data_IF_352649028172
#
_entry.id   IF_352649028172
#
_cell.length_a   1.000
_cell.length_b   1.000
_cell.length_c   1.000
_cell.angle_alpha   90.00
_cell.angle_beta   90.00
_cell.angle_gamma   90.00
#
_symmetry.space_group_name_H-M   'P 1'
#
loop_
_entity.id
_entity.type
_entity.pdbx_description
1 polymer ?
#
# COMPACT_ATOMS: atom_id res chain seq x y z
N UNK A 1 -37.99 15.71 -4.48
CA UNK A 1 -37.45 14.74 -4.84
C UNK A 1 -36.74 14.98 -6.70
N UNK A 2 -36.45 15.69 -6.68
CA UNK A 2 -35.59 16.44 -7.81
C UNK A 2 -34.26 16.99 -7.64
N UNK A 3 -33.38 16.31 -7.65
CA UNK A 3 -31.61 16.40 -7.48
C UNK A 3 -30.92 15.29 -7.80
N UNK A 4 -30.97 14.16 -8.03
CA UNK A 4 -30.18 12.88 -8.12
C UNK A 4 -30.30 12.66 -9.60
N UNK A 5 -30.98 13.30 -10.70
CA UNK A 5 -31.28 12.84 -12.19
C UNK A 5 -29.79 14.35 -12.65
N UNK A 6 -29.42 15.28 -12.69
CA UNK A 6 -29.03 16.34 -13.48
C UNK A 6 -27.78 15.66 -12.54
N UNK A 7 -26.86 15.33 -11.63
CA UNK A 7 -25.59 15.06 -10.89
C UNK A 7 -25.24 13.96 -11.92
N UNK A 8 -25.80 12.78 -12.46
CA UNK A 8 -25.56 11.86 -13.19
C UNK A 8 -25.12 11.93 -14.80
N UNK A 9 -25.94 12.84 -15.45
CA UNK A 9 -25.62 13.30 -16.27
C UNK A 9 -24.32 14.85 -16.48
N UNK A 10 -24.18 15.00 -15.29
CA UNK A 10 -22.45 15.78 -15.76
C UNK A 10 -21.51 14.91 -15.07
N UNK A 11 -21.94 13.55 -14.23
CA UNK A 11 -21.14 12.72 -14.26
C UNK A 11 -20.76 11.87 -15.44
N UNK A 12 -21.80 11.93 -16.17
CA UNK A 12 -21.82 10.82 -17.63
C UNK A 12 -20.68 11.66 -18.44
N UNK A 13 -21.04 12.87 -18.56
CA UNK A 13 -20.14 14.24 -19.60
C UNK A 13 -18.64 14.47 -19.00
N UNK A 14 -18.57 14.02 -17.81
CA UNK A 14 -17.06 13.92 -17.35
C UNK A 14 -16.26 12.84 -17.58
N UNK A 15 -16.91 11.88 -17.44
CA UNK A 15 -16.10 10.43 -18.03
C UNK A 15 -15.45 10.33 -19.78
N UNK A 16 -16.06 11.45 -20.41
CA UNK A 16 -15.24 12.07 -21.57
C UNK A 16 -14.56 12.55 -21.67
N UNK A 17 -14.14 13.17 -20.58
CA UNK A 17 -12.95 14.52 -20.45
C UNK A 17 -11.65 13.94 -19.61
N UNK A 18 -11.80 12.40 -19.13
CA UNK A 18 -10.34 11.90 -19.22
C UNK A 18 -10.30 10.47 -18.93
N UNK A 19 -9.10 10.41 -20.06
CA UNK A 19 -8.45 8.84 -20.35
C UNK A 19 -7.43 8.64 -18.48
N UNK A 20 -8.48 7.37 -18.41
CA UNK A 20 -7.79 6.86 -16.80
C UNK A 20 -7.51 5.47 -16.98
N UNK A 21 -6.20 5.30 -16.35
CA UNK A 21 -5.33 4.16 -16.18
C UNK A 21 -5.30 3.74 -14.92
N UNK A 22 -5.58 2.34 -14.72
CA UNK A 22 -5.23 1.71 -13.39
C UNK A 22 -4.27 0.69 -13.31
N UNK A 23 -3.85 0.41 -12.08
CA UNK A 23 -2.56 -0.43 -11.88
C UNK A 23 -2.57 -1.36 -10.81
N UNK A 24 -2.70 -2.21 -10.30
CA UNK A 24 -2.83 -2.72 -9.49
C UNK A 24 -1.04 -3.40 -9.13
N UNK A 25 -0.80 -3.53 -7.74
CA UNK A 25 0.12 -4.21 -7.02
C UNK A 25 -0.29 -4.83 -5.89
N UNK A 26 0.52 -5.88 -5.75
CA UNK A 26 -0.23 -6.91 -4.31
C UNK A 26 1.21 -7.56 -3.90
N UNK A 27 1.05 -7.16 -2.34
CA UNK A 27 2.53 -7.70 -1.98
C UNK A 27 1.85 -8.58 -1.00
N UNK A 28 3.36 -9.28 0.09
CA UNK A 28 2.96 -10.07 0.94
C UNK A 28 4.34 -9.75 1.92
N UNK A 29 4.08 -9.48 3.22
CA UNK A 29 5.50 -9.22 3.68
C UNK A 29 5.30 -10.50 4.96
N UNK A 30 6.32 -11.36 4.97
CA UNK A 30 6.05 -12.45 6.04
C UNK A 30 7.60 -12.51 6.29
N UNK A 31 8.00 -12.78 7.71
CA UNK A 31 9.29 -12.82 8.47
C UNK A 31 10.61 -11.48 7.53
N UNK A 32 10.28 -10.60 7.45
CA UNK A 32 11.10 -9.46 6.99
C UNK A 32 11.36 -9.43 5.43
N UNK A 33 10.81 -10.30 4.49
CA UNK A 33 10.66 -10.59 3.25
C UNK A 33 9.55 -9.73 2.78
N UNK A 34 9.64 -9.00 1.75
CA UNK A 34 8.37 -8.66 0.57
C UNK A 34 8.65 -10.14 -0.37
N UNK A 35 7.16 -10.43 -0.94
CA UNK A 35 6.95 -11.33 -1.83
C UNK A 35 6.08 -10.57 -2.50
N UNK A 36 6.06 -10.94 -4.19
CA UNK A 36 5.34 -10.20 -5.26
C UNK A 36 4.30 -11.50 -5.27
N UNK A 37 2.90 -11.59 -5.48
CA UNK A 37 1.97 -11.92 -5.56
C UNK A 37 1.07 -12.39 -6.75
N UNK A 38 1.79 -11.64 -7.39
CA UNK A 38 1.58 -11.74 -9.12
C UNK A 38 2.02 -12.59 -10.13
N UNK A 39 3.42 -12.86 -9.74
CA UNK A 39 4.32 -13.52 -9.76
C UNK A 39 4.13 -15.02 -9.31
N UNK A 40 4.72 -16.46 -10.01
CA UNK A 40 4.94 -17.65 -9.05
C UNK A 40 5.96 -17.57 -8.32
N UNK A 41 5.43 -18.16 -7.40
CA UNK A 41 6.36 -18.86 -6.00
C UNK A 41 7.89 -18.86 -6.52
N UNK A 42 8.24 -19.18 -7.47
CA UNK A 42 9.25 -19.73 -7.91
C UNK A 42 10.34 -18.34 -8.51
N UNK A 43 9.38 -17.59 -8.76
CA UNK A 43 9.95 -16.16 -9.34
C UNK A 43 10.03 -15.45 -8.12
N UNK A 44 8.95 -15.55 -7.62
CA UNK A 44 8.79 -14.52 -6.26
C UNK A 44 10.20 -14.91 -5.33
N UNK A 45 10.48 -15.97 -5.87
CA UNK A 45 12.26 -16.29 -4.55
C UNK A 45 13.33 -15.93 -5.22
N UNK A 46 13.64 -15.72 -6.42
CA UNK A 46 14.47 -14.62 -7.19
C UNK A 46 14.88 -13.60 -7.30
N UNK A 47 13.20 -12.94 -7.46
CA UNK A 47 13.25 -11.66 -7.10
C UNK A 47 13.40 -10.99 -6.39
N UNK A 48 14.12 -9.19 -6.07
CA UNK A 48 14.83 -8.86 -5.17
C UNK A 48 13.73 -7.41 -4.83
N UNK A 49 12.76 -7.21 -4.01
CA UNK A 49 11.81 -6.47 -4.38
C UNK A 49 12.31 -5.30 -3.22
N UNK A 50 12.51 -3.82 -3.44
CA UNK A 50 13.28 -2.99 -3.03
C UNK A 50 12.01 -1.73 -2.55
N UNK A 51 11.91 -0.90 -1.67
CA UNK A 51 11.24 0.13 -0.93
C UNK A 51 11.90 1.50 -1.17
N UNK A 52 11.29 2.14 -2.32
CA UNK A 52 11.25 3.12 -2.54
C UNK A 52 11.21 4.78 -2.15
N UNK A 53 11.30 5.57 -2.11
CA UNK A 53 10.25 6.76 -1.97
C UNK A 53 10.55 7.75 -3.20
N UNK A 54 9.44 8.09 -4.31
CA UNK A 54 9.53 9.72 -5.04
C UNK A 54 10.23 10.88 -4.22
N UNK A 55 10.28 11.79 -5.42
CA UNK A 55 10.53 13.26 -4.77
C UNK A 55 9.41 13.73 -4.62
N UNK A 56 8.19 13.15 -4.84
CA UNK A 56 6.94 13.76 -3.99
C UNK A 56 6.29 13.20 -2.90
N UNK A 57 7.06 12.12 -2.22
CA UNK A 57 7.25 11.31 -1.08
C UNK A 57 6.03 10.13 -0.99
N UNK A 58 6.05 10.07 -2.48
CA UNK A 58 5.01 8.37 -2.50
C UNK A 58 6.20 7.40 -2.54
N UNK A 59 5.43 6.49 -1.53
CA UNK A 59 6.34 4.96 -1.92
C UNK A 59 5.93 4.39 -2.69
N UNK A 60 6.96 3.57 -3.36
CA UNK A 60 6.43 2.48 -4.41
C UNK A 60 7.82 0.82 -4.16
N UNK A 61 7.06 0.08 -4.10
CA UNK A 61 7.70 -1.18 -4.06
C UNK A 61 9.44 -1.75 -5.99
N UNK A 62 9.84 -1.52 -5.99
CA UNK A 62 10.56 -1.31 -7.09
C UNK A 62 10.83 -3.01 -7.17
N UNK A 63 10.25 -3.56 -8.61
CA UNK A 63 10.63 -4.94 -8.51
C UNK A 63 9.33 -5.91 -8.73
N UNK A 64 8.52 -5.13 -8.45
CA UNK A 64 6.82 -6.21 -7.99
C UNK A 64 6.21 -5.41 -9.52
N UNK A 65 5.91 -6.60 -9.32
CA UNK A 65 4.95 -6.56 -10.78
C UNK A 65 3.46 -5.44 -10.31
N UNK A 66 2.89 -4.22 -11.51
CA UNK A 66 2.15 -4.05 -11.28
C UNK A 66 1.12 -4.20 -12.29
N UNK A 67 -0.40 -5.00 -12.39
CA UNK A 67 -1.00 -5.32 -13.53
C UNK A 67 -2.10 -4.28 -14.13
N UNK A 68 -2.41 -4.36 -15.15
CA UNK A 68 -3.39 -3.12 -15.86
C UNK A 68 -4.79 -3.88 -15.36
N UNK A 69 -5.62 -2.98 -15.12
CA UNK A 69 -6.76 -3.18 -14.55
C UNK A 69 -7.97 -2.56 -15.94
N UNK A 70 -8.55 -2.76 -16.86
CA UNK A 70 -9.54 -2.04 -16.98
C UNK A 70 -10.58 -1.87 -17.08
N UNK A 71 -11.27 -3.30 -16.20
CA UNK A 71 -12.89 -3.26 -15.36
C UNK A 71 -12.55 -3.89 -13.59
N UNK A 72 -13.37 -3.30 -13.53
CA UNK A 72 -13.86 -3.48 -12.04
C UNK A 72 -13.75 -5.14 -11.70
N UNK A 73 -14.39 -6.18 -12.95
CA UNK A 73 -14.53 -7.52 -12.92
C UNK A 73 -12.44 -7.90 -12.87
N UNK A 74 -11.84 -7.22 -13.74
CA UNK A 74 -10.57 -7.88 -14.12
C UNK A 74 -9.79 -7.48 -13.02
N UNK A 75 -10.40 -6.04 -11.98
CA UNK A 75 -9.21 -5.68 -10.57
C UNK A 75 -9.77 -7.06 -9.54
N UNK A 76 -11.16 -7.05 -9.60
CA UNK A 76 -11.62 -8.25 -8.64
C UNK A 76 -10.62 -10.11 -8.88
N UNK A 77 -10.97 -9.92 -10.45
CA UNK A 77 -10.17 -11.41 -10.89
C UNK A 77 -8.62 -11.03 -10.17
N UNK A 78 -8.08 -10.24 -10.53
CA UNK A 78 -6.71 -9.74 -10.03
C UNK A 78 -6.40 -10.24 -8.50
N UNK A 79 -7.17 -10.05 -7.79
CA UNK A 79 -7.57 -9.73 -6.32
C UNK A 79 -7.25 -11.59 -5.96
N UNK A 80 -8.82 -12.02 -7.09
CA UNK A 80 -8.62 -13.36 -6.26
C UNK A 80 -7.34 -14.44 -6.67
N UNK A 81 -6.70 -14.07 -8.12
CA UNK A 81 -5.44 -14.91 -8.23
C UNK A 81 -4.36 -15.00 -7.09
N UNK A 82 -4.20 -13.40 -6.94
CA UNK A 82 -3.01 -13.36 -6.05
C UNK A 82 -3.29 -13.84 -4.57
N UNK A 83 -4.79 -13.93 -4.03
CA UNK A 83 -5.52 -14.70 -3.18
C UNK A 83 -5.19 -15.90 -3.07
N UNK A 84 -5.30 -16.27 -3.96
CA UNK A 84 -5.17 -17.81 -4.41
C UNK A 84 -3.66 -18.03 -3.87
N UNK A 85 -2.67 -17.37 -4.58
CA UNK A 85 -1.29 -17.75 -4.63
C UNK A 85 -0.45 -17.51 -3.52
N UNK A 86 -1.32 -16.30 -2.30
CA UNK A 86 -0.97 -16.60 -0.69
C UNK A 86 -1.13 -17.88 -0.38
N UNK A 87 -2.55 -17.98 -0.96
CA UNK A 87 -2.97 -19.37 -0.23
C UNK A 87 -2.10 -20.56 -0.22
N UNK A 88 -1.48 -20.77 -1.56
CA UNK A 88 -0.98 -21.75 -1.82
C UNK A 88 0.68 -21.85 -1.09
N UNK A 89 1.32 -20.44 -1.14
CA UNK A 89 2.64 -20.15 -0.23
C UNK A 89 2.47 -20.28 0.89
N UNK A 90 1.20 -20.27 1.70
CA UNK A 90 0.76 -20.53 2.89
C UNK A 90 1.06 -22.15 3.45
N UNK A 91 0.28 -22.92 2.36
CA UNK A 91 0.08 -24.12 2.73
C UNK A 91 1.79 -25.18 2.70
N UNK A 92 2.55 -24.61 1.34
CA UNK A 92 3.77 -24.79 1.42
C UNK A 92 4.93 -24.32 1.78
N UNK A 93 4.73 -23.55 2.60
CA UNK A 93 5.70 -22.94 3.61
C UNK A 93 5.62 -22.99 5.12
N UNK A 94 4.39 -23.97 5.52
CA UNK A 94 3.88 -23.63 6.80
C UNK A 94 3.59 -22.53 7.48
N UNK A 95 3.20 -21.27 6.32
CA UNK A 95 2.87 -20.08 6.90
C UNK A 95 1.58 -19.98 7.15
N UNK A 96 1.02 -19.17 8.34
CA UNK A 96 0.15 -18.75 8.67
C UNK A 96 -0.61 -17.70 8.44
N UNK A 97 -1.96 -17.68 7.60
CA UNK A 97 -2.25 -15.76 7.12
C UNK A 97 -1.98 -15.18 8.23
N UNK A 98 -2.61 -15.55 9.51
CA UNK A 98 -2.37 -14.78 10.35
C UNK A 98 -1.40 -13.73 10.92
N UNK A 99 0.12 -14.49 10.18
CA UNK A 99 1.39 -14.40 10.26
C UNK A 99 1.86 -13.28 9.54
N UNK A 100 1.35 -12.98 8.47
CA UNK A 100 1.70 -12.01 7.54
C UNK A 100 0.82 -10.72 7.06
N UNK A 101 1.51 -10.16 6.97
CA UNK A 101 1.00 -8.57 6.25
C UNK A 101 0.96 -8.52 4.99
N UNK A 102 -0.31 -8.54 4.37
CA UNK A 102 -1.32 -8.59 3.27
C UNK A 102 -1.33 -6.69 2.72
N UNK A 103 -0.52 -6.34 1.53
CA UNK A 103 -0.18 -4.78 0.63
C UNK A 103 -1.09 -4.98 -0.44
N UNK A 104 -2.36 -4.67 -0.57
CA UNK A 104 -2.58 -4.44 -1.75
C UNK A 104 -2.50 -2.86 -2.46
N UNK A 105 -2.02 -2.35 -3.16
CA UNK A 105 -1.76 -1.21 -3.95
C UNK A 105 -2.36 -0.71 -5.46
N UNK A 106 -3.21 -0.31 -5.21
CA UNK A 106 -4.17 0.67 -6.75
C UNK A 106 -3.50 1.70 -6.95
N UNK A 107 -3.03 1.78 -8.01
CA UNK A 107 -2.21 2.81 -8.28
C UNK A 107 -3.30 3.72 -9.08
N UNK A 108 -3.88 4.55 -9.49
CA UNK A 108 -4.50 5.43 -11.05
C UNK A 108 -3.94 6.38 -11.10
N UNK A 109 -4.22 6.60 -12.51
CA UNK A 109 -3.29 7.80 -13.34
C UNK A 109 -4.55 8.97 -14.19
N UNK A 110 -4.68 9.46 -14.21
CA UNK A 110 -5.81 10.27 -15.03
C UNK A 110 -5.49 11.22 -15.89
N UNK A 111 -5.58 11.34 -16.93
CA UNK A 111 -5.45 12.60 -17.62
C UNK A 111 -6.91 13.33 -18.44
N UNK A 112 -6.43 14.57 -18.11
CA UNK A 112 -7.05 15.70 -18.47
C UNK A 112 -7.32 15.81 -19.48
N UNK A 113 -8.68 15.52 -20.58
CA UNK A 113 -8.33 15.84 -22.24
C UNK A 113 -8.79 17.27 -22.76
N UNK A 114 -9.27 18.01 -21.74
CA UNK A 114 -9.24 19.82 -22.06
C UNK A 114 -7.96 20.77 -21.56
N UNK A 115 -7.52 20.28 -20.33
CA UNK A 115 -6.28 20.72 -20.16
C UNK A 115 -4.68 20.05 -20.29
N UNK A 116 -4.80 18.74 -20.79
CA UNK A 116 -3.79 18.18 -20.76
C UNK A 116 -3.38 17.94 -19.20
N UNK A 117 -3.88 18.13 -18.46
CA UNK A 117 -3.29 17.74 -16.79
C UNK A 117 -3.12 16.36 -15.91
N UNK A 118 -2.44 16.17 -15.51
CA UNK A 118 -2.19 14.77 -15.09
C UNK A 118 -2.50 14.61 -13.57
N UNK A 119 -3.24 14.09 -13.04
CA UNK A 119 -3.78 13.56 -11.75
C UNK A 119 -3.02 12.10 -11.45
N UNK A 120 -2.80 11.95 -9.93
CA UNK A 120 -1.76 10.54 -9.54
C UNK A 120 -2.74 10.06 -8.68
N UNK A 121 -3.23 9.01 -8.37
CA UNK A 121 -4.24 8.29 -6.89
C UNK A 121 -3.38 7.03 -6.83
N UNK A 122 -3.37 6.81 -5.23
CA UNK A 122 -3.03 5.65 -4.87
C UNK A 122 -3.66 4.91 -3.92
N UNK A 123 -4.83 3.91 -3.68
CA UNK A 123 -5.64 4.14 -2.74
C UNK A 123 -4.67 1.77 -2.10
N UNK A 124 -4.32 2.17 -0.84
CA UNK A 124 -3.65 1.19 -0.32
C UNK A 124 -4.48 0.23 0.62
N UNK A 125 -4.54 -0.77 0.49
CA UNK A 125 -5.33 -1.89 1.86
C UNK A 125 -4.88 -2.45 1.85
N UNK A 126 -4.43 -2.33 3.17
CA UNK A 126 -3.40 -3.47 4.19
C UNK A 126 -4.29 -4.37 5.30
N UNK A 127 -3.56 -5.25 5.26
CA UNK A 127 -4.37 -6.28 6.47
C UNK A 127 -3.24 -7.04 7.01
N UNK A 128 -3.27 -6.33 8.47
CA UNK A 128 -2.05 -6.76 9.21
C UNK A 128 -2.49 -8.19 9.53
N UNK A 129 -0.75 -8.61 9.83
CA UNK A 129 -1.04 -9.62 10.66
C UNK A 129 -0.97 -9.59 12.24
N UNK A 130 -1.74 -10.74 12.52
CA UNK A 130 -2.38 -10.82 14.47
C UNK A 130 -1.20 -10.07 15.39
N UNK A 131 -1.88 -9.64 15.70
CA UNK A 131 -1.57 -8.29 16.92
C UNK A 131 -0.75 -8.79 18.45
N UNK A 132 -1.71 -10.19 18.54
CA UNK A 132 -1.15 -11.35 19.96
C UNK A 132 0.08 -11.55 20.11
N UNK A 133 0.72 -11.39 21.54
CA UNK A 133 2.33 -11.54 21.70
C UNK A 133 2.22 -12.45 21.54
N UNK A 134 3.39 -13.42 21.41
CA UNK A 134 4.04 -14.17 20.57
C UNK A 134 4.24 -15.30 22.34
N UNK A 135 4.22 -14.57 23.25
CA UNK A 135 4.61 -15.23 24.47
C UNK A 135 3.67 -16.38 25.38
N UNK A 136 2.47 -15.73 24.80
CA UNK A 136 1.38 -16.65 24.85
C UNK A 136 1.27 -18.14 24.34
N UNK A 137 1.58 -17.93 23.05
CA UNK A 137 1.97 -19.66 22.26
C UNK A 137 2.28 -21.04 21.99
N UNK A 138 3.07 -20.95 23.44
CA UNK A 138 4.05 -22.35 23.27
C UNK A 138 5.19 -22.40 22.83
N UNK A 139 5.25 -21.69 21.53
CA UNK A 139 6.18 -22.27 20.56
C UNK A 139 7.18 -22.37 20.84
N UNK A 140 7.70 -23.52 19.94
CA UNK A 140 9.11 -24.10 19.82
C UNK A 140 9.75 -22.91 19.17
N UNK A 141 11.23 -23.21 19.33
CA UNK A 141 12.13 -22.83 19.03
C UNK A 141 12.33 -21.72 17.61
N UNK A 142 11.69 -22.24 16.41
CA UNK A 142 11.93 -22.21 15.39
C UNK A 142 10.48 -21.06 14.72
N UNK A 143 9.42 -21.27 15.71
CA UNK A 143 8.31 -20.43 16.05
C UNK A 143 8.55 -19.43 16.98
N UNK A 144 9.11 -19.41 17.77
CA UNK A 144 9.44 -17.91 18.50
C UNK A 144 10.19 -17.29 17.84
N UNK A 145 11.05 -17.74 17.27
CA UNK A 145 11.88 -16.45 15.76
C UNK A 145 10.85 -16.13 15.03
N UNK A 146 9.60 -16.53 14.24
CA UNK A 146 9.13 -16.67 13.59
C UNK A 146 7.74 -15.19 14.14
N UNK A 147 7.65 -15.63 15.21
CA UNK A 147 6.96 -15.04 16.04
C UNK A 147 7.18 -13.66 16.80
N UNK A 148 8.71 -13.46 16.72
CA UNK A 148 9.77 -12.43 17.12
C UNK A 148 9.48 -11.69 15.95
N UNK A 149 9.33 -11.88 14.55
CA UNK A 149 9.83 -11.34 13.66
C UNK A 149 8.62 -10.68 13.27
N UNK A 150 7.02 -10.92 13.54
CA UNK A 150 5.64 -10.46 13.50
C UNK A 150 5.55 -9.65 14.70
N UNK A 151 5.97 -9.58 15.32
CA UNK A 151 6.10 -8.73 16.68
C UNK A 151 6.68 -7.44 16.21
N UNK A 152 8.11 -7.80 15.52
CA UNK A 152 9.36 -6.67 15.34
C UNK A 152 8.46 -6.21 14.28
N UNK A 153 7.57 -6.19 13.28
CA UNK A 153 6.97 -5.17 12.47
C UNK A 153 5.68 -4.57 13.18
N UNK A 154 5.08 -5.25 13.84
CA UNK A 154 3.96 -4.26 14.69
C UNK A 154 4.32 -3.59 15.46
N UNK A 155 5.79 -3.78 16.18
CA UNK A 155 6.48 -3.21 17.33
C UNK A 155 7.07 -1.88 16.22
N UNK A 156 7.31 -2.29 15.32
CA UNK A 156 8.27 -0.95 15.03
C UNK A 156 6.79 0.16 14.12
N UNK A 157 5.65 -0.60 13.73
CA UNK A 157 4.45 0.02 13.51
C UNK A 157 4.05 1.33 14.75
N UNK A 158 3.87 0.35 16.07
CA UNK A 158 4.11 1.07 17.30
C UNK A 158 4.55 2.57 17.19
N UNK A 159 5.88 1.93 17.62
CA UNK A 159 6.72 3.14 17.60
C UNK A 159 6.92 4.42 16.48
N UNK A 160 6.33 3.88 15.17
CA UNK A 160 6.35 5.15 13.97
C UNK A 160 4.75 6.05 14.66
N UNK A 161 3.98 5.30 14.88
CA UNK A 161 2.37 6.24 15.58
C UNK A 161 3.23 6.80 17.01
N UNK A 162 3.77 6.10 18.10
CA UNK A 162 4.49 6.94 18.99
C UNK A 162 4.86 8.37 18.46
N UNK A 163 6.08 7.88 17.97
CA UNK A 163 7.10 8.96 17.05
C UNK A 163 6.15 10.02 16.90
N UNK A 164 5.04 9.79 15.45
CA UNK A 164 4.26 10.80 15.18
C UNK A 164 3.12 11.68 16.34
N UNK A 165 2.73 10.52 16.98
CA UNK A 165 1.77 11.30 17.79
C UNK A 165 2.51 12.39 18.60
N UNK A 166 3.76 12.28 19.08
CA UNK A 166 4.05 12.88 19.79
C UNK A 166 4.79 14.16 19.06
N UNK A 167 4.95 14.09 17.52
CA UNK A 167 5.58 14.90 16.95
C UNK A 167 7.45 14.89 17.18
N UNK A 168 7.37 13.92 16.74
CA UNK A 168 9.27 14.21 16.90
C UNK A 168 9.61 14.20 15.32
N UNK A 169 10.94 14.57 15.69
CA UNK A 169 11.94 15.18 14.15
C UNK A 169 11.99 13.91 13.70
N UNK A 170 12.70 12.91 14.49
CA UNK A 170 12.90 11.74 13.77
C UNK A 170 11.84 10.47 14.14
N UNK A 171 11.11 10.24 13.65
CA UNK A 171 10.35 9.19 13.08
C UNK A 171 10.57 7.65 12.13
N UNK A 172 11.16 6.87 13.23
CA UNK A 172 11.58 5.39 12.62
C UNK A 172 11.60 4.40 11.90
N UNK A 173 10.74 4.64 10.38
CA UNK A 173 10.37 4.40 9.43
C UNK A 173 10.95 2.77 9.03
N UNK A 174 12.11 3.28 9.16
CA UNK A 174 13.28 2.20 8.40
C UNK A 174 13.48 0.90 9.46
N UNK A 175 13.27 0.84 10.76
CA UNK A 175 12.79 -0.44 11.63
C UNK A 175 12.54 -1.64 11.06
N UNK A 176 11.24 -1.26 10.03
CA UNK A 176 11.01 -2.68 9.14
C UNK A 176 10.60 -2.02 8.13
N UNK A 177 10.48 -3.22 7.22
CA UNK A 177 9.60 -2.81 5.81
C UNK A 177 8.23 -2.29 5.73
N UNK A 178 7.78 -2.75 7.07
CA UNK A 178 5.92 -2.46 6.78
C UNK A 178 5.94 -1.29 7.21
N UNK A 179 7.09 -0.57 7.59
CA UNK A 179 6.99 0.76 7.93
C UNK A 179 7.49 1.67 7.10
N UNK A 180 7.95 1.34 6.45
CA UNK A 180 8.96 1.90 5.24
C UNK A 180 7.46 1.69 4.19
N UNK A 181 7.04 0.89 3.58
CA UNK A 181 5.68 0.89 2.99
C UNK A 181 4.48 1.77 3.17
N UNK A 182 4.37 2.04 4.52
CA UNK A 182 3.38 2.81 5.23
C UNK A 182 3.60 4.39 5.32
N UNK A 183 5.26 4.41 5.27
CA UNK A 183 5.74 5.87 5.40
C UNK A 183 5.04 6.75 4.61
N UNK A 184 4.24 7.19 3.13
CA UNK A 184 3.51 7.58 2.55
C UNK A 184 1.65 7.83 3.85
N UNK A 185 1.57 6.85 4.35
CA UNK A 185 0.25 6.59 4.71
C UNK A 185 0.21 7.32 6.44
N UNK A 186 1.49 7.11 6.54
CA UNK A 186 1.10 7.34 8.41
C UNK A 186 2.51 8.82 8.58
N UNK A 187 1.87 9.93 8.84
CA UNK A 187 2.69 11.03 8.98
C UNK A 187 2.81 11.84 7.47
N UNK A 188 2.53 11.19 6.39
CA UNK A 188 2.70 11.78 4.95
C UNK A 188 1.69 11.92 4.03
N UNK A 189 2.18 12.03 2.64
CA UNK A 189 0.72 12.68 1.69
C UNK A 189 -0.05 11.49 1.90
N UNK A 190 -1.39 11.32 2.44
CA UNK A 190 -2.19 10.73 2.17
C UNK A 190 -3.20 10.62 3.46
N UNK A 191 -4.27 10.15 2.72
CA UNK A 191 -5.79 10.22 3.93
C UNK A 191 -5.68 8.65 4.70
N UNK A 192 -5.62 8.35 5.76
CA UNK A 192 -5.36 7.05 6.26
C UNK A 192 -6.58 7.26 7.34
N UNK A 193 -7.36 5.69 7.12
CA UNK A 193 -8.63 5.05 7.44
C UNK A 193 -8.14 3.64 8.71
N UNK A 194 -7.94 3.56 9.42
CA UNK A 194 -7.58 2.42 10.41
C UNK A 194 -8.61 1.79 10.75
N UNK A 195 -8.81 0.51 10.58
CA UNK A 195 -10.17 -0.24 11.38
C UNK A 195 -9.43 -0.90 12.59
N UNK A 196 -10.20 -0.92 13.37
CA UNK A 196 -9.55 -1.73 14.72
C UNK A 196 -10.68 -3.00 14.88
N UNK A 197 -10.11 -3.83 15.03
CA UNK A 197 -10.66 -5.43 15.15
C UNK A 197 -10.52 -5.65 16.12
N UNK A 198 -11.80 -6.00 17.40
CA UNK A 198 -11.79 -6.27 19.02
C UNK A 198 -12.49 -7.83 18.82
N UNK A 199 -12.58 -8.40 19.92
CA UNK A 199 -12.98 -9.46 20.36
C UNK A 199 -14.31 -9.08 21.80
N UNK A 200 -15.46 -9.70 21.96
CA UNK A 200 -16.17 -8.96 23.42
C UNK A 200 -16.14 -10.27 23.82
N UNK A 201 -15.21 -10.75 23.67
CA UNK A 201 -14.59 -12.25 24.64
C UNK A 201 -13.69 -11.77 25.58
N UNK A 202 -14.32 -12.43 27.12
CA UNK A 202 -13.73 -11.97 28.59
C UNK A 202 -12.35 -11.92 28.38
N UNK A 203 -12.10 -13.58 27.40
CA UNK A 203 -10.39 -14.21 27.92
C UNK A 203 -9.69 -13.70 26.77
N UNK A 204 -10.37 -12.32 26.15
CA UNK A 204 -9.40 -11.34 24.96
C UNK A 204 -8.95 -10.00 25.19
N UNK A 205 -9.61 -9.77 26.87
CA UNK A 205 -9.60 -8.19 27.12
C UNK A 205 -7.89 -7.57 27.42
N UNK A 206 -7.18 -8.42 27.78
CA UNK A 206 -5.99 -7.82 27.47
C UNK A 206 -5.20 -7.48 25.69
N UNK A 207 -5.73 -8.05 25.37
CA UNK A 207 -5.38 -7.78 23.88
C UNK A 207 -6.28 -6.56 23.07
N UNK A 208 -7.96 -6.89 23.72
CA UNK A 208 -8.41 -5.79 23.51
C UNK A 208 -8.28 -4.35 23.86
N UNK A 209 -7.88 -4.16 24.93
CA UNK A 209 -7.23 -2.99 25.59
C UNK A 209 -6.04 -2.51 24.98
N UNK A 210 -5.32 -3.25 24.54
CA UNK A 210 -3.98 -2.96 24.27
C UNK A 210 -4.42 -2.54 22.86
N UNK A 211 -5.20 -3.22 22.19
CA UNK A 211 -5.86 -2.70 20.57
C UNK A 211 -6.67 -1.24 20.75
N UNK A 212 -7.10 -1.03 21.45
CA UNK A 212 -7.82 0.36 22.18
C UNK A 212 -6.68 1.27 22.47
N UNK A 213 -5.92 0.74 23.59
CA UNK A 213 -4.69 2.30 23.81
C UNK A 213 -3.65 2.19 22.35
N UNK A 214 -3.63 1.67 21.69
CA UNK A 214 -2.85 1.81 20.31
C UNK A 214 -3.69 2.49 19.02
N UNK A 215 -5.04 2.36 19.09
CA UNK A 215 -6.04 3.24 18.16
C UNK A 215 -6.12 4.17 18.92
N UNK A 216 -6.46 4.71 20.01
CA UNK A 216 -5.81 6.22 20.44
C UNK A 216 -5.05 6.98 20.25
N UNK A 217 -3.56 6.24 20.15
CA UNK A 217 -2.42 7.18 19.68
C UNK A 217 -2.32 7.32 18.04
N UNK A 218 -2.89 6.38 17.27
CA UNK A 218 -2.98 7.07 16.03
C UNK A 218 -4.21 7.73 15.76
N UNK A 219 -5.48 7.23 16.48
CA UNK A 219 -6.38 9.14 15.92
C UNK A 219 -5.08 10.30 16.77
N UNK A 220 -4.54 10.65 16.78
CA UNK A 220 -3.81 11.84 17.75
C UNK A 220 -2.50 11.75 16.04
N UNK A 221 -2.63 11.51 15.05
CA UNK A 221 -1.82 11.47 14.49
C UNK A 221 -2.18 12.63 12.91
N UNK A 222 -1.63 13.35 12.62
CA UNK A 222 -2.44 14.34 11.22
C UNK A 222 -1.41 13.88 9.98
N UNK A 223 -1.89 13.71 9.12
CA UNK A 223 -1.71 13.93 7.86
C UNK A 223 -2.04 14.68 6.69
N UNK A 224 -0.74 15.19 6.25
CA UNK A 224 -1.13 16.28 5.20
C UNK A 224 -1.15 15.89 3.96
N UNK A 225 -2.49 15.20 3.74
CA UNK A 225 -2.95 14.81 1.98
C UNK A 225 -2.83 16.22 1.40
N UNK A 226 -1.72 16.37 0.09
CA UNK A 226 -2.00 17.32 -1.03
C UNK A 226 -2.65 16.41 -2.17
N UNK A 227 -3.03 16.85 -3.21
CA UNK A 227 -3.63 16.35 -4.42
C UNK A 227 -2.61 15.84 -5.32
N UNK A 228 -1.95 15.04 -5.81
CA UNK A 228 -0.75 14.72 -6.67
C UNK A 228 -1.12 15.00 -8.31
N UNK A 229 -0.99 16.77 -8.40
CA UNK A 229 -1.29 17.05 -9.96
C UNK A 229 -0.32 17.37 -10.37
N UNK A 230 0.03 17.28 -11.85
CA UNK A 230 1.08 17.69 -12.93
C UNK A 230 0.24 18.31 -13.72
N UNK A 231 0.72 19.47 -14.66
CA UNK A 231 0.25 20.13 -15.61
C UNK A 231 1.07 19.41 -17.11
N UNK A 232 0.47 20.02 -17.98
CA UNK A 232 0.57 19.17 -19.22
C UNK A 232 1.71 19.25 -20.08
N UNK A 233 2.52 20.52 -19.14
CA UNK A 233 4.24 20.53 -19.59
C UNK A 233 4.94 19.81 -18.89
N UNK A 234 4.90 19.76 -17.44
CA UNK A 234 5.26 18.99 -16.89
C UNK A 234 5.34 17.70 -17.22
N UNK A 235 4.26 16.94 -17.54
CA UNK A 235 4.07 15.78 -17.95
C UNK A 235 4.99 15.22 -19.10
N UNK A 236 4.76 16.20 -20.25
CA UNK A 236 5.44 16.16 -21.55
C UNK A 236 6.75 16.40 -21.19
N UNK A 237 7.26 17.01 -20.54
CA UNK A 237 8.47 17.11 -20.13
C UNK A 237 9.28 15.67 -19.69
N UNK A 238 8.37 15.06 -18.66
CA UNK A 238 8.82 13.46 -17.97
C UNK A 238 8.47 12.66 -19.15
N UNK A 239 7.91 12.63 -19.90
CA UNK A 239 7.65 11.61 -20.99
C UNK A 239 8.83 11.77 -21.81
N UNK A 240 9.26 13.02 -22.39
CA UNK A 240 10.71 13.45 -23.15
C UNK A 240 12.04 12.75 -22.29
N UNK A 241 11.98 13.18 -21.20
CA UNK A 241 13.43 12.68 -19.97
C UNK A 241 12.95 11.64 -19.89
N UNK A 242 12.33 10.99 -19.96
CA UNK A 242 12.18 8.97 -20.25
C UNK A 242 12.79 8.26 -21.28
N UNK A 243 12.24 8.85 -22.56
CA UNK A 243 12.46 8.40 -23.96
C UNK A 243 14.14 8.80 -24.01
N UNK A 244 14.90 9.56 -23.65
CA UNK A 244 16.52 10.53 -23.85
C UNK A 244 16.62 9.12 -22.88
N UNK A 245 15.91 8.66 -21.81
CA UNK A 245 17.14 7.83 -20.27
C UNK A 245 16.70 6.76 -21.56
N UNK A 246 16.49 6.57 -21.72
CA UNK A 246 15.86 5.11 -23.22
C UNK A 246 16.99 4.86 -24.21
N UNK A 247 17.78 5.91 -24.49
CA UNK A 247 18.34 6.31 -25.51
C UNK A 247 17.63 6.35 -27.10
N UNK A 248 15.88 7.01 -26.85
CA UNK A 248 15.36 7.12 -27.97
C UNK A 248 15.79 8.95 -28.37
N UNK A 249 15.71 8.71 -29.91
CA UNK A 249 16.54 10.23 -30.12
C UNK A 249 14.71 11.21 -30.06
N UNK A 250 14.73 11.86 -29.69
CA UNK A 250 13.94 12.99 -29.45
C UNK A 250 13.68 14.39 -30.28
N UNK A 251 12.96 14.44 -31.35
CA UNK A 251 12.69 15.69 -32.16
C UNK A 251 12.32 16.88 -31.24
N UNK A 252 13.17 18.10 -32.32
CA UNK A 252 12.71 19.28 -31.54
C UNK A 252 11.71 19.93 -31.48
N UNK A 253 10.60 19.35 -32.24
CA UNK A 253 9.17 19.49 -31.61
C UNK A 253 8.40 19.00 -30.79
N UNK A 254 9.28 17.56 -30.42
CA UNK A 254 8.23 17.13 -28.54
C UNK A 254 8.86 17.93 -27.66
N UNK A 255 9.69 19.14 -27.60
CA UNK A 255 9.68 19.74 -26.72
C UNK A 255 9.25 21.53 -26.39
#
# INVERSE_FOLDING_TARGET
>A
MITLRQSCVILIYLLFLCLVQVLASMLELYNDRLQDLFVSPAEALSKRIEIKKDKKGLVFAQGAEAKEATSAGELFALFELCSANRHIAATKMNIESSRSHLIISIMLESRNLANGSMTFGKLNLVDLAGSERAAKTGAKDDQLKEANSINKSLSALGDVISALAMEQAHVPYRNNKLTQLMQDSLGGNAKTLMFLNISPSDCNLDETLTSLIYASRVKAITNHAQRNMESKEIAQLKEVILRLKSGQAVEEEDV
#
